data_IF_974887013998
#
_entry.id   IF_974887013998
#
_cell.length_a   1.000
_cell.length_b   1.000
_cell.length_c   1.000
_cell.angle_alpha   90.00
_cell.angle_beta   90.00
_cell.angle_gamma   90.00
#
_symmetry.space_group_name_H-M   'P 1'
#
loop_
_entity.id
_entity.type
_entity.pdbx_description
1 polymer ?
#
# COMPACT_ATOMS: atom_id res chain seq x y z
N UNK A 1 -7.76 6.07 -13.22
CA UNK A 1 -6.73 5.41 -13.93
C UNK A 1 -5.25 6.50 -13.81
N UNK A 2 -5.94 7.27 -15.20
CA UNK A 2 -5.26 8.82 -14.74
C UNK A 2 -4.85 9.27 -14.00
N UNK A 3 -5.71 9.96 -13.12
CA UNK A 3 -5.79 10.44 -11.67
C UNK A 3 -5.09 9.70 -10.50
N UNK A 4 -4.92 8.95 -10.50
CA UNK A 4 -3.73 7.71 -9.57
C UNK A 4 -2.64 7.76 -9.76
N UNK A 5 -2.12 7.81 -11.55
CA UNK A 5 -0.61 7.47 -11.28
C UNK A 5 -0.36 8.45 -11.57
N UNK A 6 -0.79 9.75 -11.77
CA UNK A 6 -0.51 11.36 -11.64
C UNK A 6 -0.17 11.58 -10.28
N UNK A 7 -0.98 11.07 -8.95
CA UNK A 7 -1.00 11.31 -7.61
C UNK A 7 -0.16 10.53 -7.16
N UNK A 8 0.57 9.08 -7.61
CA UNK A 8 1.48 8.36 -7.35
C UNK A 8 2.95 9.26 -8.02
N UNK A 9 2.87 9.42 -9.10
CA UNK A 9 4.00 10.64 -9.08
C UNK A 9 4.19 11.70 -8.92
N UNK A 10 3.53 12.73 -8.87
CA UNK A 10 3.48 14.00 -8.21
C UNK A 10 4.05 14.04 -6.70
N UNK A 11 3.33 12.91 -6.00
CA UNK A 11 3.50 12.70 -4.45
C UNK A 11 4.62 11.57 -4.01
N UNK A 12 5.68 11.53 -5.07
CA UNK A 12 6.84 10.78 -5.44
C UNK A 12 6.32 9.03 -4.40
N UNK A 13 5.26 9.16 -4.78
CA UNK A 13 5.34 6.95 -3.97
C UNK A 13 6.41 6.07 -4.66
N UNK A 14 7.31 5.95 -3.38
CA UNK A 14 7.85 4.61 -4.28
C UNK A 14 7.07 3.19 -3.58
N UNK A 15 6.43 3.26 -2.50
CA UNK A 15 5.41 2.42 -2.35
C UNK A 15 4.29 2.09 -1.88
N UNK A 16 3.49 0.74 -2.64
CA UNK A 16 2.03 0.35 -2.58
C UNK A 16 2.00 -0.67 -1.78
N UNK A 17 1.09 -0.74 -0.79
CA UNK A 17 0.41 -1.68 -0.86
C UNK A 17 -1.16 -1.55 -0.58
N UNK A 18 -1.19 -2.96 -1.80
CA UNK A 18 -2.50 -3.22 -1.96
C UNK A 18 -3.03 -4.79 -1.44
N UNK A 19 -4.16 -4.10 -1.16
CA UNK A 19 -5.09 -5.15 -0.25
C UNK A 19 -5.72 -5.46 -0.77
N UNK A 20 -5.96 -6.83 -0.92
CA UNK A 20 -6.45 -8.42 -1.99
C UNK A 20 -8.38 -8.55 -1.05
N UNK A 21 -9.02 -8.83 -1.32
CA UNK A 21 -10.52 -9.20 -1.07
C UNK A 21 -9.93 -10.75 -0.49
N UNK A 22 -10.29 -11.30 0.43
CA UNK A 22 -9.90 -12.47 0.86
C UNK A 22 -10.98 -13.67 -0.09
N UNK A 23 -11.97 -13.45 -0.49
CA UNK A 23 -12.27 -14.45 -1.26
C UNK A 23 -11.69 -14.59 -2.90
N UNK A 24 -10.74 -13.56 -3.57
CA UNK A 24 -10.09 -13.68 -4.53
C UNK A 24 -8.93 -14.57 -3.77
N UNK A 25 -9.18 -15.90 -4.92
CA UNK A 25 -7.19 -16.88 -4.59
C UNK A 25 -6.45 -15.92 -5.44
N UNK A 26 -5.92 -14.91 -5.10
CA UNK A 26 -4.74 -14.88 -5.31
C UNK A 26 -5.29 -13.52 -6.79
N UNK A 27 -6.18 -14.06 -7.50
CA UNK A 27 -6.29 -12.89 -8.74
C UNK A 27 -6.81 -11.67 -7.73
N UNK A 28 -5.91 -10.56 -8.56
CA UNK A 28 -5.61 -8.99 -8.46
C UNK A 28 -7.16 -8.65 -8.83
N UNK A 29 -8.27 -8.48 -7.83
CA UNK A 29 -9.80 -8.21 -8.82
C UNK A 29 -9.33 -6.73 -10.08
N UNK A 30 -10.54 -7.14 -10.76
CA UNK A 30 -9.77 -6.49 -12.45
C UNK A 30 -10.61 -5.08 -12.26
N UNK A 31 -9.24 -4.35 -11.56
CA UNK A 31 -9.13 -3.17 -11.53
C UNK A 31 -8.24 -2.58 -12.48
N UNK A 32 -9.14 -1.75 -13.15
CA UNK A 32 -8.89 -1.09 -14.47
C UNK A 32 -7.04 0.08 -14.66
N UNK A 33 -7.09 0.17 -12.97
CA UNK A 33 -6.06 0.93 -13.03
C UNK A 33 -4.31 0.46 -12.76
N UNK A 34 -4.10 -1.35 -12.94
CA UNK A 34 -3.07 -1.59 -13.01
C UNK A 34 -2.59 -2.16 -14.00
N UNK A 35 -1.71 -2.71 -14.62
CA UNK A 35 -0.87 -2.86 -15.89
C UNK A 35 -0.97 -4.38 -14.92
N UNK A 36 -1.04 -5.54 -16.42
CA UNK A 36 -1.36 -7.02 -15.88
C UNK A 36 0.24 -6.96 -16.03
N UNK A 37 0.85 -8.48 -15.76
CA UNK A 37 2.41 -8.72 -15.78
C UNK A 37 3.18 -8.72 -17.31
N UNK A 38 4.38 -8.17 -17.63
CA UNK A 38 4.30 -7.98 -18.86
C UNK A 38 3.88 -7.33 -19.50
N UNK A 39 2.92 -6.44 -18.76
CA UNK A 39 1.89 -5.35 -20.02
C UNK A 39 2.66 -3.75 -19.50
N UNK A 40 1.96 -2.95 -20.48
CA UNK A 40 2.10 -1.61 -19.95
C UNK A 40 0.57 -0.98 -20.49
N UNK A 41 0.60 0.13 -18.99
CA UNK A 41 -0.51 0.91 -19.11
C UNK A 41 0.12 2.20 -19.31
N UNK A 42 -0.34 3.22 -20.45
CA UNK A 42 -0.66 4.43 -20.47
C UNK A 42 -1.29 5.67 -20.07
N UNK A 43 -0.82 6.55 -19.20
CA UNK A 43 -1.47 7.74 -19.47
C UNK A 43 -1.28 8.63 -20.35
N UNK A 44 -1.77 9.71 -19.82
CA UNK A 44 -1.34 10.99 -20.92
C UNK A 44 0.04 11.52 -20.54
N UNK A 45 0.81 11.14 -19.09
CA UNK A 45 2.00 11.41 -19.11
C UNK A 45 2.82 11.16 -18.81
N UNK A 46 2.40 9.46 -18.57
CA UNK A 46 3.27 8.38 -18.23
C UNK A 46 2.74 7.05 -18.77
N UNK A 47 4.05 6.40 -18.75
CA UNK A 47 4.05 4.88 -18.90
C UNK A 47 4.51 3.64 -18.01
N UNK A 48 3.11 2.92 -17.56
CA UNK A 48 3.41 2.30 -16.10
C UNK A 48 3.79 0.54 -17.08
N UNK A 49 4.87 -0.05 -16.71
CA UNK A 49 5.03 -1.21 -16.86
C UNK A 49 4.97 -2.54 -15.82
N UNK A 50 4.61 -3.54 -15.58
CA UNK A 50 4.37 -4.21 -14.78
C UNK A 50 5.69 -5.37 -15.11
N UNK A 51 6.43 -5.38 -13.93
CA UNK A 51 7.14 -6.61 -14.13
C UNK A 51 7.00 -7.90 -13.59
N UNK A 52 7.24 -8.78 -13.56
CA UNK A 52 7.14 -10.05 -12.38
C UNK A 52 7.10 -10.09 -11.31
N UNK A 53 5.93 -10.49 -10.46
CA UNK A 53 5.49 -10.46 -9.15
C UNK A 53 6.46 -11.53 -8.44
N UNK A 54 7.12 -11.36 -7.65
CA UNK A 54 8.09 -12.21 -6.67
C UNK A 54 8.20 -11.91 -4.85
N UNK A 55 8.58 -12.49 -4.85
CA UNK A 55 8.83 -12.54 -3.09
C UNK A 55 9.79 -11.49 -2.63
N UNK A 56 9.22 -10.51 -1.73
CA UNK A 56 10.47 -9.47 -1.36
C UNK A 56 10.07 -9.66 0.47
N UNK A 57 10.94 -9.86 0.76
CA UNK A 57 10.78 -10.33 3.10
C UNK A 57 10.12 -11.24 3.18
N UNK A 58 9.34 -12.05 2.37
CA UNK A 58 8.41 -12.96 2.21
C UNK A 58 6.56 -12.65 1.85
N UNK A 59 7.11 -11.34 1.48
CA UNK A 59 5.87 -10.81 1.04
C UNK A 59 5.49 -10.80 -0.53
N UNK A 60 4.47 -11.12 -1.16
CA UNK A 60 3.99 -10.99 -2.81
C UNK A 60 4.13 -9.56 -2.88
N UNK A 61 4.87 -9.26 -4.19
CA UNK A 61 5.42 -7.61 -4.69
C UNK A 61 5.69 -7.68 -6.00
N UNK A 62 5.18 -6.92 -6.99
CA UNK A 62 4.78 -6.51 -8.26
C UNK A 62 6.37 -5.14 -8.13
N UNK A 63 7.10 -5.38 -9.38
CA UNK A 63 7.74 -4.41 -9.36
C UNK A 63 7.27 -3.01 -10.92
N UNK A 64 6.99 -2.60 -10.47
CA UNK A 64 6.31 -1.06 -11.52
C UNK A 64 7.42 -0.28 -12.01
N UNK A 65 7.75 -0.35 -13.11
CA UNK A 65 8.39 0.89 -13.68
C UNK A 65 7.56 2.09 -14.47
N UNK A 66 7.83 3.40 -14.10
CA UNK A 66 6.99 4.50 -14.41
C UNK A 66 7.84 5.35 -15.11
N UNK A 67 7.90 5.73 -16.09
CA UNK A 67 8.54 6.39 -17.09
C UNK A 67 7.67 7.29 -17.91
N UNK A 68 8.02 8.99 -17.25
CA UNK A 68 7.28 9.93 -17.78
C UNK A 68 8.01 10.68 -19.20
N UNK A 69 7.12 10.85 -19.78
CA UNK A 69 7.17 11.00 -21.67
C UNK A 69 7.86 12.03 -21.73
N UNK A 70 7.27 12.89 -21.30
CA UNK A 70 7.94 14.76 -21.43
C UNK A 70 9.31 14.70 -20.47
N UNK A 71 9.24 14.22 -19.47
CA UNK A 71 10.26 14.60 -18.61
C UNK A 71 11.82 13.92 -18.67
N UNK A 72 11.95 12.41 -19.55
CA UNK A 72 12.80 11.60 -19.39
C UNK A 72 12.86 11.14 -18.44
N UNK A 73 11.84 11.03 -17.21
CA UNK A 73 12.89 10.19 -15.99
C UNK A 73 11.90 8.95 -16.00
N UNK A 74 12.82 8.47 -15.33
CA UNK A 74 12.04 7.22 -14.63
C UNK A 74 11.72 6.95 -12.92
N UNK A 75 11.36 5.75 -12.58
CA UNK A 75 10.95 5.79 -11.08
C UNK A 75 10.43 4.09 -11.19
N UNK A 76 10.98 3.74 -9.95
CA UNK A 76 10.52 2.30 -9.35
C UNK A 76 9.78 2.18 -8.42
N UNK A 77 8.41 1.53 -8.62
CA UNK A 77 7.55 1.86 -7.71
C UNK A 77 7.16 0.49 -7.16
N UNK A 78 7.36 -0.19 -6.10
CA UNK A 78 7.15 -1.55 -5.56
C UNK A 78 5.55 -1.77 -5.12
N UNK A 79 4.76 -2.45 -5.46
CA UNK A 79 3.33 -2.16 -4.87
C UNK A 79 3.14 -3.97 -4.19
N UNK A 80 3.65 -3.74 -2.81
CA UNK A 80 2.72 -5.34 -2.28
C UNK A 80 1.97 -5.63 -2.04
N UNK A 81 1.54 -6.80 -2.45
CA UNK A 81 0.14 -7.93 -2.41
C UNK A 81 -0.31 -8.23 -1.05
N UNK A 82 -1.23 -7.90 -0.01
CA UNK A 82 -1.75 -8.73 1.15
C UNK A 82 -2.63 -9.39 0.83
N UNK A 83 -3.64 -10.20 1.43
CA UNK A 83 -4.69 -10.37 1.80
C UNK A 83 -5.36 -10.26 3.06
N UNK A 84 -6.51 -9.50 2.60
CA UNK A 84 -7.25 -9.14 3.91
C UNK A 84 -7.73 -10.16 4.36
N UNK A 85 -8.50 -9.90 5.49
CA UNK A 85 -8.79 -11.29 6.72
C UNK A 85 -10.33 -10.65 6.52
N UNK A 86 -11.31 -12.07 6.76
CA UNK A 86 -12.72 -12.05 6.85
C UNK A 86 -13.04 -12.41 7.98
N UNK A 87 -14.48 -12.24 8.41
CA UNK A 87 -15.11 -12.51 9.62
C UNK A 87 -14.56 -13.98 9.58
N UNK A 88 -14.86 -15.21 8.91
CA UNK A 88 -14.44 -15.93 9.16
C UNK A 88 -12.94 -16.36 9.31
N UNK A 89 -11.92 -15.74 9.33
CA UNK A 89 -11.00 -15.95 9.18
C UNK A 89 -9.88 -14.50 9.52
N UNK A 90 -10.11 -14.27 11.04
CA UNK A 90 -9.10 -13.17 11.29
C UNK A 90 -7.45 -12.91 10.75
N UNK A 91 -7.02 -12.01 10.96
CA UNK A 91 -5.72 -11.67 10.61
C UNK A 91 -4.57 -12.57 11.39
N UNK A 92 -3.07 -13.33 11.26
CA UNK A 92 -2.49 -13.39 11.83
C UNK A 92 -1.74 -12.05 12.37
N UNK A 93 -1.72 -11.54 13.80
CA UNK A 93 -1.26 -10.30 14.43
C UNK A 93 0.22 -10.17 14.07
N UNK A 94 1.23 -11.70 14.05
CA UNK A 94 2.17 -11.17 13.53
C UNK A 94 2.56 -11.14 12.36
N UNK A 95 1.90 -11.74 11.76
CA UNK A 95 1.95 -11.57 10.01
C UNK A 95 1.29 -9.90 9.70
N UNK A 96 0.23 -9.68 10.43
CA UNK A 96 0.23 -8.10 9.86
C UNK A 96 1.37 -7.67 10.24
N UNK A 97 2.25 -7.45 11.86
CA UNK A 97 3.50 -6.52 12.23
C UNK A 97 5.01 -6.59 10.99
N UNK A 98 4.77 -7.78 10.89
CA UNK A 98 5.98 -8.39 9.96
C UNK A 98 5.55 -7.69 8.72
N UNK A 99 4.31 -7.74 8.12
CA UNK A 99 4.37 -7.06 6.77
C UNK A 99 4.44 -5.38 7.00
N UNK A 100 4.22 -5.14 7.70
CA UNK A 100 4.26 -3.52 8.08
C UNK A 100 5.77 -3.03 8.33
N UNK A 101 6.34 -4.04 8.65
CA UNK A 101 8.11 -3.87 9.40
C UNK A 101 8.86 -4.22 7.61
N UNK A 102 8.46 -4.98 7.01
CA UNK A 102 8.86 -5.54 5.54
C UNK A 102 8.69 -4.30 4.67
N UNK A 103 7.51 -3.59 4.38
CA UNK A 103 7.04 -2.12 3.86
C UNK A 103 8.02 -1.29 4.36
N UNK A 104 8.38 -0.98 5.65
CA UNK A 104 9.25 -0.02 6.29
C UNK A 104 10.90 -0.10 5.56
N UNK A 105 11.17 -1.13 5.68
CA UNK A 105 12.04 -1.73 5.54
C UNK A 105 12.83 -1.75 3.89
N UNK A 106 11.19 -1.63 2.86
CA UNK A 106 12.15 -1.62 1.02
C UNK A 106 11.75 -0.45 1.23
N UNK A 107 11.03 0.97 2.26
CA UNK A 107 11.54 2.17 1.60
C UNK A 107 12.55 2.78 1.30
N UNK A 108 12.63 3.35 0.52
CA UNK A 108 14.15 4.11 0.12
C UNK A 108 14.46 5.15 0.56
N UNK A 109 15.75 4.84 1.36
CA UNK A 109 16.43 5.47 1.92
C UNK A 109 17.37 6.88 1.58
N UNK A 110 15.99 8.06 0.90
CA UNK A 110 16.09 9.32 0.61
C UNK A 110 16.08 10.43 1.41
N UNK A 111 16.59 11.35 1.16
CA UNK A 111 16.54 12.77 1.89
C UNK A 111 15.39 13.58 2.51
N UNK A 112 14.22 12.82 1.30
CA UNK A 112 12.69 12.76 1.35
C UNK A 112 11.89 11.33 1.06
N UNK A 113 11.26 11.00 2.04
CA UNK A 113 10.62 9.50 2.16
C UNK A 113 9.19 10.23 1.53
N UNK A 114 9.18 9.56 0.38
CA UNK A 114 7.56 9.60 -0.32
C UNK A 114 6.71 8.99 0.66
N UNK A 115 5.52 9.34 0.32
CA UNK A 115 4.65 8.35 1.45
C UNK A 115 4.35 6.93 0.66
N UNK A 116 3.72 5.84 1.46
CA UNK A 116 3.16 4.85 1.76
C UNK A 116 1.85 4.83 1.02
N UNK A 117 1.31 4.52 -0.10
CA UNK A 117 -0.25 4.36 -0.51
C UNK A 117 -0.68 3.35 -0.27
N UNK A 118 -1.58 3.61 0.29
CA UNK A 118 -2.78 2.36 0.66
C UNK A 118 -3.66 2.51 -0.19
N UNK A 119 -3.89 1.15 -0.75
CA UNK A 119 -5.00 0.97 -1.91
C UNK A 119 -6.06 -0.44 -1.15
N UNK A 120 -7.07 -0.11 -1.39
CA UNK A 120 -8.23 -1.46 -1.31
C UNK A 120 -9.07 -1.06 -2.14
N UNK A 121 -9.44 -2.56 -2.71
CA UNK A 121 -10.73 -2.49 -3.31
C UNK A 121 -12.16 -2.93 -3.00
N UNK A 122 -11.89 -2.62 -1.50
CA UNK A 122 -13.48 -3.18 -0.65
C UNK A 122 -13.08 -2.46 0.49
N UNK A 123 -13.41 -2.99 1.49
CA UNK A 123 -13.93 -1.85 2.83
C UNK A 123 -12.69 -1.84 3.49
N UNK A 124 -13.18 -0.16 4.00
CA UNK A 124 -12.04 0.88 4.25
C UNK A 124 -11.36 0.65 5.51
N UNK A 125 -12.37 0.02 6.50
CA UNK A 125 -12.33 -0.23 7.62
C UNK A 125 -10.98 -1.20 8.35
N UNK A 126 -10.27 -2.03 7.53
CA UNK A 126 -9.54 -2.65 7.76
C UNK A 126 -8.25 -2.12 7.12
N UNK A 127 -7.99 -1.14 6.49
CA UNK A 127 -7.43 0.22 6.21
C UNK A 127 -7.48 0.41 7.08
N UNK A 128 -8.35 1.15 7.90
CA UNK A 128 -7.81 1.81 9.48
C UNK A 128 -7.48 1.07 10.38
N UNK A 129 -7.15 -0.08 10.36
CA UNK A 129 -6.69 -1.05 11.35
C UNK A 129 -5.16 -1.38 10.94
N UNK A 130 -5.09 -1.00 10.03
CA UNK A 130 -3.63 -1.44 9.15
C UNK A 130 -2.99 0.22 9.72
N UNK A 131 -3.20 1.41 9.28
CA UNK A 131 -3.03 2.74 9.39
C UNK A 131 -2.54 2.52 11.06
N UNK A 132 -3.32 2.30 11.88
CA UNK A 132 -3.68 2.56 13.51
C UNK A 132 -2.46 1.64 14.22
N UNK A 133 -2.62 0.44 13.87
CA UNK A 133 -1.72 -0.61 14.01
C UNK A 133 0.01 0.15 13.82
N UNK A 134 0.26 0.37 12.59
CA UNK A 134 0.96 0.99 11.55
C UNK A 134 1.33 2.29 12.75
N UNK A 135 0.41 2.89 13.31
CA UNK A 135 0.66 4.05 14.25
C UNK A 135 1.27 3.84 15.62
N UNK A 136 0.85 2.82 15.89
CA UNK A 136 1.19 2.33 17.41
C UNK A 136 2.23 1.73 17.64
N UNK A 137 2.41 1.23 16.33
CA UNK A 137 3.97 0.71 16.67
C UNK A 137 4.93 1.48 16.50
N UNK A 138 4.32 2.51 15.71
CA UNK A 138 5.66 3.63 15.62
C UNK A 138 5.94 4.31 17.07
N UNK A 139 4.65 4.74 17.90
CA UNK A 139 4.47 5.54 18.90
C UNK A 139 5.12 4.53 20.05
N UNK A 140 5.05 3.55 19.94
CA UNK A 140 5.32 1.82 21.19
C UNK A 140 7.11 2.23 20.99
N UNK A 141 8.05 2.63 19.71
CA UNK A 141 9.20 2.38 19.30
C UNK A 141 9.72 3.54 19.80
N UNK A 142 9.08 4.97 19.43
CA UNK A 142 9.92 6.21 19.48
C UNK A 142 9.34 6.56 20.65
N UNK A 143 8.00 6.50 21.13
CA UNK A 143 7.47 7.50 22.43
C UNK A 143 7.72 6.70 23.69
N UNK A 144 7.50 5.33 23.88
CA UNK A 144 7.10 4.23 24.82
C UNK A 144 5.59 4.72 25.86
N UNK A 145 5.10 5.17 24.46
CA UNK A 145 3.58 5.29 24.81
C UNK A 145 2.46 4.14 23.83
N UNK A 146 1.30 3.87 24.06
CA UNK A 146 0.39 3.32 23.18
C UNK A 146 -1.28 4.28 23.32
N UNK A 147 -1.27 4.99 22.30
CA UNK A 147 -3.00 5.83 23.06
C UNK A 147 -3.75 4.95 21.17
N UNK A 148 -4.41 4.18 21.42
CA UNK A 148 -5.06 3.28 21.02
C UNK A 148 -6.34 4.28 20.55
N UNK A 149 -6.79 4.93 21.59
CA UNK A 149 -8.15 5.68 21.29
C UNK A 149 -7.72 7.29 20.33
N UNK A 150 -6.30 8.05 21.01
CA UNK A 150 -5.97 9.14 19.91
C UNK A 150 -5.43 9.13 18.87
N UNK A 151 -4.44 7.57 18.26
CA UNK A 151 -4.49 7.06 17.13
C UNK A 151 -5.74 6.75 16.34
N UNK A 152 -6.74 6.03 17.03
CA UNK A 152 -8.25 5.96 16.02
C UNK A 152 -8.93 6.96 15.75
N UNK A 153 -9.17 7.78 16.39
CA UNK A 153 -9.74 9.23 16.89
C UNK A 153 -9.32 10.24 15.55
N UNK A 154 -7.75 10.14 15.72
CA UNK A 154 -7.15 11.01 14.59
C UNK A 154 -7.66 10.71 12.85
N UNK A 155 -7.83 9.16 13.02
CA UNK A 155 -7.76 8.75 12.01
C UNK A 155 -9.11 8.89 11.38
N UNK A 156 -9.74 8.32 11.93
CA UNK A 156 -11.48 8.88 11.86
C UNK A 156 -11.65 10.36 11.47
N UNK A 157 -10.73 11.36 12.06
CA UNK A 157 -11.02 12.82 11.57
C UNK A 157 -10.86 13.21 10.43
N UNK A 158 -9.64 12.21 9.75
CA UNK A 158 -8.66 12.46 9.16
C UNK A 158 -9.58 11.40 7.59
N UNK A 159 -10.57 10.56 7.79
CA UNK A 159 -11.43 10.02 6.86
C UNK A 159 -11.75 9.16 7.97
N UNK A 160 -13.71 9.44 7.62
CA UNK A 160 -14.15 8.78 8.84
C UNK A 160 -14.42 7.34 8.27
N UNK A 161 -14.82 6.86 6.80
CA UNK A 161 -14.93 5.49 6.84
C UNK A 161 -13.63 4.88 6.93
N UNK A 162 -12.47 5.29 7.08
CA UNK A 162 -11.17 4.31 8.44
C UNK A 162 -11.37 3.91 9.58
N UNK A 163 -12.50 3.98 9.53
CA UNK A 163 -12.73 3.61 11.54
C UNK A 163 -12.19 2.22 11.77
N UNK A 164 -11.43 1.76 12.73
CA UNK A 164 -10.41 0.76 12.26
C UNK A 164 -12.42 -0.66 13.42
N UNK A 165 -12.61 -1.61 12.64
CA UNK A 165 -13.25 -2.42 13.37
C UNK A 165 -13.28 -3.72 13.59
N UNK A 166 -13.29 -4.24 14.82
CA UNK A 166 -12.67 -5.72 15.30
C UNK A 166 -13.94 -6.89 14.44
#
# INVERSE_FOLDING_TARGET
VEDFWTLVWEQDVHTILTLLPWEEKGEVPGEACWPLEGDSLCTKTLTIQCDTEKLVSGWRCAQLKLKHEKKAKERQVQRFLYTLWSSKKQPDIQSLVELLMAVRRCMPHRRRVGPVLLHCSGDLSQMGTLISLDCLLYQMKAERIVDIYGVTLQLARSCCFMTPTL
#
